data_IF_069230742505
#
_entry.id   IF_069230742505
#
_cell.length_a   1.000
_cell.length_b   1.000
_cell.length_c   1.000
_cell.angle_alpha   90.00
_cell.angle_beta   90.00
_cell.angle_gamma   90.00
#
_symmetry.space_group_name_H-M   'P 1'
#
loop_
_entity.id
_entity.type
_entity.pdbx_description
1 polymer ?
#
# COMPACT_ATOMS: atom_id res chain seq x y z
N UNK A 1 0.41 14.43 2.99
CA UNK A 1 -0.16 13.61 1.85
C UNK A 1 -1.33 14.51 1.70
N UNK A 2 -1.20 14.18 0.36
CA UNK A 2 -2.35 14.38 -0.81
C UNK A 2 -3.27 13.00 -0.49
N UNK A 3 -4.93 13.14 -0.24
CA UNK A 3 -5.87 12.10 -0.76
C UNK A 3 -5.97 11.74 -2.28
N UNK A 4 -5.44 10.44 -2.72
CA UNK A 4 -5.31 10.42 -3.93
C UNK A 4 -6.48 9.91 -4.23
N UNK A 5 -7.39 9.04 -3.26
CA UNK A 5 -8.50 8.41 -3.17
C UNK A 5 -9.51 8.94 -2.55
N UNK A 6 -9.74 10.02 -3.12
CA UNK A 6 -11.12 10.81 -2.53
C UNK A 6 -12.31 10.20 -2.64
N UNK A 7 -13.00 9.37 -3.41
CA UNK A 7 -13.80 8.69 -3.61
C UNK A 7 -13.70 7.01 -3.31
N UNK A 8 -15.12 7.08 -2.97
CA UNK A 8 -15.20 4.91 -3.35
C UNK A 8 -15.30 4.52 -4.58
N UNK A 9 -15.06 5.84 -5.58
CA UNK A 9 -14.98 5.11 -6.97
C UNK A 9 -13.54 4.73 -7.18
N UNK A 10 -12.87 5.57 -6.78
CA UNK A 10 -11.23 5.64 -6.88
C UNK A 10 -10.88 4.36 -6.29
N UNK A 11 -11.43 4.07 -4.75
CA UNK A 11 -10.90 2.97 -4.36
C UNK A 11 -11.75 1.39 -4.90
N UNK A 12 -12.86 1.55 -5.58
CA UNK A 12 -13.01 0.31 -6.33
C UNK A 12 -12.31 0.02 -7.79
N UNK A 13 -11.83 0.92 -8.70
CA UNK A 13 -10.99 0.91 -9.32
C UNK A 13 -9.51 0.58 -9.16
N UNK A 14 -9.18 0.85 -7.52
CA UNK A 14 -8.03 0.52 -7.16
C UNK A 14 -8.23 -1.18 -6.94
N UNK A 15 -9.04 -1.23 -6.35
CA UNK A 15 -9.59 -2.78 -6.01
C UNK A 15 -9.32 -3.43 -7.37
N UNK A 16 -10.08 -3.51 -8.19
CA UNK A 16 -10.53 -3.90 -10.04
C UNK A 16 -8.53 -4.11 -10.32
N UNK A 17 -7.80 -2.83 -10.06
CA UNK A 17 -6.38 -2.83 -10.83
C UNK A 17 -6.08 -3.89 -9.93
N UNK A 18 -5.91 -4.48 -8.49
CA UNK A 18 -4.85 -5.31 -7.99
C UNK A 18 -5.54 -6.55 -8.32
N UNK A 19 -6.83 -6.87 -8.73
CA UNK A 19 -7.34 -8.43 -9.31
C UNK A 19 -7.06 -8.42 -10.46
N UNK A 20 -6.48 -7.41 -11.72
CA UNK A 20 -5.97 -7.92 -12.82
C UNK A 20 -4.53 -7.58 -12.94
N UNK A 21 -3.64 -6.71 -12.35
CA UNK A 21 -2.21 -6.89 -12.12
C UNK A 21 -1.42 -7.33 -11.07
N UNK A 22 -1.48 -8.74 -11.34
CA UNK A 22 -0.27 -9.68 -10.22
C UNK A 22 0.84 -8.93 -9.89
N UNK A 23 1.59 -8.36 -10.70
CA UNK A 23 2.33 -7.41 -10.29
C UNK A 23 2.47 -6.30 -9.58
N UNK A 24 1.18 -5.54 -9.41
CA UNK A 24 0.84 -4.69 -7.52
C UNK A 24 0.65 -5.58 -6.48
N UNK A 25 0.90 -6.79 -6.49
CA UNK A 25 0.92 -7.67 -5.60
C UNK A 25 2.17 -8.53 -5.02
N UNK A 26 3.34 -8.28 -6.02
CA UNK A 26 4.58 -8.76 -6.05
C UNK A 26 5.35 -9.02 -4.31
N UNK A 27 4.78 -7.67 -3.74
CA UNK A 27 6.31 -7.37 -2.20
C UNK A 27 4.92 -8.13 -1.24
N UNK A 28 3.79 -8.95 -1.49
CA UNK A 28 2.96 -9.26 -0.34
C UNK A 28 4.03 -10.85 -0.21
N UNK A 29 4.42 -11.42 -1.18
CA UNK A 29 5.07 -12.34 -0.32
C UNK A 29 6.38 -12.10 0.04
N UNK A 30 7.34 -11.13 0.35
CA UNK A 30 8.37 -10.40 0.60
C UNK A 30 7.52 -10.15 2.36
N UNK A 31 6.30 -9.46 2.56
CA UNK A 31 6.18 -9.16 3.60
C UNK A 31 5.59 -10.32 4.91
N UNK A 32 5.15 -11.44 3.96
CA UNK A 32 4.56 -12.79 4.42
C UNK A 32 6.09 -13.43 4.81
N UNK A 33 6.87 -13.18 4.31
CA UNK A 33 8.04 -14.22 4.87
C UNK A 33 8.84 -13.42 5.67
N UNK A 34 8.94 -11.61 5.56
CA UNK A 34 9.27 -11.34 6.85
C UNK A 34 8.39 -11.29 8.18
N UNK A 35 7.19 -11.71 8.10
CA UNK A 35 6.35 -11.71 9.03
C UNK A 35 6.65 -12.99 9.79
N UNK A 36 6.36 -14.18 9.22
CA UNK A 36 6.97 -15.60 9.14
C UNK A 36 8.25 -15.29 10.15
N UNK A 37 9.38 -14.76 9.87
CA UNK A 37 10.74 -15.08 10.16
C UNK A 37 10.82 -14.19 11.53
N UNK A 38 10.02 -12.95 11.27
CA UNK A 38 10.02 -11.80 12.96
C UNK A 38 8.85 -12.41 13.95
N UNK A 39 8.14 -13.04 13.42
CA UNK A 39 7.44 -13.97 14.77
C UNK A 39 8.06 -15.03 15.18
N UNK A 40 8.41 -15.88 14.29
CA UNK A 40 9.26 -16.83 14.77
C UNK A 40 10.46 -16.46 16.17
N UNK A 41 11.08 -15.57 15.61
CA UNK A 41 11.56 -14.92 16.59
C UNK A 41 11.67 -14.14 17.76
N UNK A 42 10.05 -14.03 17.90
CA UNK A 42 9.42 -12.95 18.93
C UNK A 42 8.87 -14.16 19.70
N UNK A 43 9.74 -14.18 20.90
CA UNK A 43 9.06 -14.93 22.09
C UNK A 43 8.26 -14.35 22.76
N UNK A 44 6.28 -14.55 23.01
CA UNK A 44 5.81 -13.51 23.53
C UNK A 44 5.83 -14.06 25.08
N UNK A 45 5.73 -13.16 25.93
CA UNK A 45 5.43 -13.70 27.58
C UNK A 45 3.93 -13.59 28.43
N UNK A 46 3.09 -14.17 27.58
CA UNK A 46 1.75 -13.80 28.16
C UNK A 46 0.63 -13.62 26.88
N UNK A 47 -0.92 -13.27 27.02
CA UNK A 47 -1.83 -13.07 26.88
C UNK A 47 -2.09 -11.68 26.33
N UNK A 48 -1.68 -10.72 27.00
CA UNK A 48 -0.87 -9.18 26.75
C UNK A 48 -0.19 -8.87 25.57
N UNK A 49 1.29 -9.75 25.84
CA UNK A 49 2.16 -9.53 25.27
C UNK A 49 2.18 -9.69 23.53
N UNK A 50 1.85 -9.03 22.69
CA UNK A 50 1.44 -9.04 20.91
C UNK A 50 2.51 -8.69 20.27
N UNK A 51 2.54 -9.61 19.26
CA UNK A 51 3.18 -9.36 18.18
C UNK A 51 2.57 -7.90 17.21
N UNK A 52 3.39 -6.99 16.96
CA UNK A 52 2.66 -5.71 16.44
C UNK A 52 3.04 -5.58 14.97
N UNK A 53 1.92 -6.11 13.79
CA UNK A 53 2.07 -5.90 12.71
C UNK A 53 1.58 -4.43 12.15
N UNK A 54 2.51 -3.25 11.59
CA UNK A 54 1.73 -1.60 10.52
C UNK A 54 1.63 -1.77 9.64
N UNK A 55 1.10 -2.09 8.66
CA UNK A 55 0.82 -1.91 7.23
C UNK A 55 0.41 -0.17 7.34
N UNK A 56 1.59 0.69 6.76
CA UNK A 56 1.23 1.84 6.22
C UNK A 56 1.25 2.85 4.57
N UNK A 57 0.01 3.33 4.54
CA UNK A 57 -0.77 3.12 3.55
C UNK A 57 -1.25 2.20 2.84
N UNK A 58 -2.24 1.34 3.57
CA UNK A 58 -2.58 0.12 3.87
C UNK A 58 -3.76 -0.35 2.77
N UNK A 59 -3.92 1.24 2.28
CA UNK A 59 -5.46 1.31 1.26
C UNK A 59 -6.45 0.16 1.26
N UNK A 60 -7.29 -0.46 0.56
CA UNK A 60 -8.19 -1.15 0.62
C UNK A 60 -7.60 -2.67 1.66
N UNK A 61 -6.42 -2.49 2.24
CA UNK A 61 -6.21 -3.51 3.33
C UNK A 61 -5.38 -5.04 2.58
N UNK A 62 -5.12 -4.53 1.19
CA UNK A 62 -4.04 -5.64 0.30
C UNK A 62 -3.83 -6.43 0.84
N UNK A 63 -2.52 -5.62 1.57
CA UNK A 63 -1.53 -7.07 2.16
C UNK A 63 -1.95 -7.76 3.68
N UNK A 64 -2.76 -7.42 4.39
CA UNK A 64 -3.53 -7.80 5.32
C UNK A 64 -4.51 -9.40 4.64
N UNK A 65 -5.43 -8.38 3.52
CA UNK A 65 -6.48 -9.56 2.84
C UNK A 65 -5.07 -11.16 2.46
N UNK A 66 -3.86 -10.66 1.79
CA UNK A 66 -3.04 -11.47 1.50
C UNK A 66 -2.35 -12.67 1.89
N UNK A 67 -2.25 -12.06 2.97
CA UNK A 67 -1.35 -12.69 4.47
C UNK A 67 -2.80 -13.61 4.83
N UNK A 68 -3.92 -13.27 5.49
CA UNK A 68 -5.09 -13.84 5.94
C UNK A 68 -4.94 -15.21 4.90
N UNK A 69 -4.89 -15.21 3.69
CA UNK A 69 -5.01 -16.27 2.77
C UNK A 69 -3.97 -17.42 2.74
N UNK A 70 -3.14 -16.74 3.00
CA UNK A 70 -1.71 -17.35 2.97
C UNK A 70 -1.79 -18.73 4.26
N UNK A 71 -2.23 -17.37 5.54
CA UNK A 71 -1.92 -18.16 7.11
C UNK A 71 -3.09 -19.36 7.40
N UNK A 72 -4.26 -19.14 6.74
CA UNK A 72 -5.21 -19.98 6.47
C UNK A 72 -4.74 -21.65 5.22
N UNK A 73 -4.37 -20.73 4.51
CA UNK A 73 -3.04 -22.03 4.00
C UNK A 73 -2.35 -23.23 4.40
N UNK A 74 -1.73 -22.34 5.00
CA UNK A 74 -0.32 -23.46 5.72
C UNK A 74 -0.64 -23.49 7.18
N UNK A 75 -1.90 -22.67 7.27
CA UNK A 75 -2.37 -23.24 8.91
C UNK A 75 -1.60 -22.91 9.92
N UNK A 76 -0.80 -21.91 9.65
CA UNK A 76 -0.06 -21.17 10.66
C UNK A 76 -1.14 -19.55 11.04
N UNK A 77 -1.00 -19.80 12.87
CA UNK A 77 -1.52 -19.51 13.73
C UNK A 77 -1.62 -17.87 13.45
N UNK A 78 -2.21 -16.93 13.74
CA UNK A 78 -2.38 -15.41 13.86
C UNK A 78 -2.60 -14.69 14.58
N UNK A 79 -2.93 -16.02 15.90
CA UNK A 79 -2.89 -15.35 18.07
C UNK A 79 -1.86 -14.54 18.23
N UNK A 80 -2.25 -13.94 19.22
CA UNK A 80 -1.50 -12.87 19.73
C UNK A 80 -0.94 -12.03 18.33
N UNK A 81 -1.00 -12.00 17.01
CA UNK A 81 -1.12 -10.98 16.70
C UNK A 81 -1.84 -9.21 16.27
N UNK A 82 -1.49 -8.48 16.59
CA UNK A 82 -2.07 -6.97 16.63
C UNK A 82 -1.98 -6.44 15.12
N UNK A 83 -2.74 -6.66 14.24
CA UNK A 83 -2.57 -6.21 12.64
C UNK A 83 -2.85 -4.79 12.46
N UNK A 84 -2.38 -3.80 12.37
CA UNK A 84 -2.65 -2.17 12.33
C UNK A 84 -2.61 -1.61 10.82
N UNK A 85 -3.38 -1.46 10.31
CA UNK A 85 -3.47 -0.89 8.83
C UNK A 85 -3.62 0.62 9.25
N UNK A 86 -2.86 1.49 8.76
CA UNK A 86 -2.98 3.21 8.53
C UNK A 86 -3.10 3.69 6.94
N UNK A 87 -3.89 4.52 6.61
CA UNK A 87 -3.67 4.87 5.46
C UNK A 87 -4.54 6.64 5.81
N UNK A 88 -4.18 7.57 4.90
CA UNK A 88 -4.65 8.39 5.11
C UNK A 88 -5.99 8.81 4.39
N UNK A 89 -6.62 8.36 3.46
CA UNK A 89 -7.24 8.09 3.27
C UNK A 89 -8.97 7.12 3.66
N UNK A 90 -9.69 8.06 3.89
CA UNK A 90 -11.13 7.81 5.10
C UNK A 90 -11.83 6.88 3.91
N UNK A 91 -11.87 7.04 2.37
CA UNK A 91 -12.55 6.08 1.45
C UNK A 91 -11.95 4.65 1.44
N UNK A 92 -10.62 4.87 1.71
CA UNK A 92 -9.61 3.39 1.94
C UNK A 92 -9.89 2.28 2.86
N UNK A 93 -9.85 3.81 4.23
CA UNK A 93 -10.14 3.04 5.78
C UNK A 93 -11.21 2.13 5.66
N UNK A 94 -12.54 3.09 5.11
CA UNK A 94 -13.89 1.62 4.91
C UNK A 94 -13.95 0.90 4.49
N UNK A 95 -13.03 0.93 3.31
CA UNK A 95 -13.04 -0.41 2.28
C UNK A 95 -12.62 -1.41 2.83
N UNK A 96 -11.57 -1.31 3.65
CA UNK A 96 -10.52 -2.08 4.52
C UNK A 96 -11.29 -2.46 5.01
N UNK A 97 -11.49 -2.11 6.28
CA UNK A 97 -12.87 -2.69 7.12
C UNK A 97 -14.30 -3.60 6.73
N UNK A 98 -14.68 -3.28 5.27
CA UNK A 98 -15.45 -3.92 4.69
C UNK A 98 -15.46 -4.98 4.04
N UNK A 99 -13.92 -5.47 3.72
CA UNK A 99 -12.96 -6.57 3.28
C UNK A 99 -12.37 -7.40 4.28
N UNK A 100 -12.44 -7.04 5.42
CA UNK A 100 -11.44 -7.41 6.32
C UNK A 100 -11.83 -9.25 6.76
N UNK A 101 -10.55 -9.66 6.35
CA UNK A 101 -10.38 -11.36 5.92
C UNK A 101 -10.54 -12.02 7.75
N UNK A 102 -12.08 -12.86 7.82
CA UNK A 102 -12.82 -13.64 8.57
C UNK A 102 -10.95 -14.03 9.52
N UNK A 103 -10.29 -14.81 8.76
CA UNK A 103 -8.94 -15.07 9.65
C UNK A 103 -8.21 -14.16 10.10
N UNK A 104 -8.99 -12.89 10.37
CA UNK A 104 -7.68 -12.30 10.95
C UNK A 104 -8.85 -11.26 11.54
N UNK A 105 -10.05 -10.99 11.89
CA UNK A 105 -11.61 -10.14 12.58
C UNK A 105 -10.77 -9.54 13.85
N UNK A 106 -10.63 -10.50 14.84
CA UNK A 106 -9.90 -10.44 16.37
C UNK A 106 -8.71 -9.52 16.10
N UNK A 107 -8.35 -9.44 15.38
CA UNK A 107 -6.76 -8.98 15.50
C UNK A 107 -6.37 -7.38 14.19
N UNK A 108 -7.18 -7.29 13.33
CA UNK A 108 -7.38 -6.60 12.75
C UNK A 108 -7.73 -4.75 13.18
N UNK A 109 -7.41 -3.82 13.11
CA UNK A 109 -7.73 -2.61 13.12
C UNK A 109 -7.03 -1.83 12.16
N UNK A 110 -7.93 -0.77 11.02
CA UNK A 110 -7.80 -0.10 10.74
C UNK A 110 -8.02 1.17 10.65
N UNK A 111 -6.88 2.28 10.58
CA UNK A 111 -6.90 3.49 10.93
C UNK A 111 -6.80 4.98 10.40
N UNK A 112 -7.42 5.78 10.39
CA UNK A 112 -7.14 7.18 10.03
C UNK A 112 -5.81 7.69 10.10
N UNK A 113 -5.22 7.92 9.38
CA UNK A 113 -4.02 8.81 9.94
C UNK A 113 -2.91 8.96 8.74
N UNK A 114 -1.79 9.86 9.21
CA UNK A 114 -0.60 10.03 8.19
C UNK A 114 0.25 9.11 8.57
N UNK A 115 1.14 9.18 8.06
CA UNK A 115 2.12 8.17 8.12
C UNK A 115 3.47 9.08 8.60
N UNK A 116 3.06 10.52 8.38
CA UNK A 116 4.40 11.69 8.52
C UNK A 116 4.00 11.83 10.04
N UNK A 117 3.05 11.50 10.71
CA UNK A 117 2.46 11.85 12.22
C UNK A 117 1.87 10.71 13.13
N UNK A 118 2.75 9.24 13.22
CA UNK A 118 2.92 7.76 13.47
C UNK A 118 2.43 8.47 15.21
N UNK A 119 3.32 8.99 15.78
CA UNK A 119 2.84 9.77 17.39
C UNK A 119 1.31 10.05 17.68
N UNK A 120 0.42 10.90 17.07
CA UNK A 120 -0.87 11.17 16.87
C UNK A 120 -1.75 9.85 16.61
N UNK A 121 -1.30 8.60 16.45
CA UNK A 121 -2.31 7.35 16.06
C UNK A 121 -2.70 7.48 17.63
N UNK A 122 -3.44 6.86 18.35
CA UNK A 122 -3.56 6.55 19.89
C UNK A 122 -3.34 4.99 19.75
N UNK A 123 -2.72 3.74 18.91
CA UNK A 123 -2.52 2.55 19.01
C UNK A 123 -1.17 2.50 19.27
N UNK A 124 -0.54 3.61 18.81
CA UNK A 124 1.29 3.63 18.53
C UNK A 124 1.66 4.53 19.94
N UNK A 125 0.74 4.83 20.33
CA UNK A 125 0.97 5.97 21.64
C UNK A 125 1.65 5.11 22.97
N UNK A 126 2.97 5.52 23.44
CA UNK A 126 2.95 4.62 24.81
C UNK A 126 4.78 4.51 24.47
N UNK A 127 5.09 3.28 25.11
CA UNK A 127 6.75 2.71 24.31
C UNK A 127 6.21 2.13 23.06
N UNK A 128 7.76 2.30 22.31
CA UNK A 128 7.88 2.01 21.17
C UNK A 128 8.00 0.13 21.06
N UNK A 129 6.72 -0.69 20.31
CA UNK A 129 6.31 -1.83 20.23
C UNK A 129 6.21 -2.43 19.01
N UNK A 130 5.72 -1.58 17.61
CA UNK A 130 5.81 -2.37 16.40
C UNK A 130 6.82 -2.91 16.10
N UNK A 131 6.68 -4.42 15.91
CA UNK A 131 7.63 -5.50 15.69
C UNK A 131 8.08 -5.78 13.64
N UNK A 132 6.89 -5.17 13.43
CA UNK A 132 6.88 -5.33 11.55
C UNK A 132 6.52 -4.20 11.03
N UNK A 133 6.78 -3.31 10.40
CA UNK A 133 6.06 -2.21 9.48
C UNK A 133 6.23 -2.68 8.52
N UNK A 134 5.28 -2.39 7.34
CA UNK A 134 5.76 -2.67 5.59
C UNK A 134 5.01 -0.87 5.31
N UNK A 135 6.11 -0.20 4.60
CA UNK A 135 5.11 0.42 3.38
C UNK A 135 5.08 -0.12 1.48
N UNK A 136 3.87 -0.77 1.63
CA UNK A 136 3.83 -1.97 0.55
C UNK A 136 3.78 -0.77 -1.21
N UNK A 137 3.38 -1.64 -2.25
CA UNK A 137 3.01 -0.57 -3.34
C UNK A 137 4.25 0.17 -3.86
N UNK A 138 5.30 0.53 -3.60
CA UNK A 138 6.23 1.99 -3.61
C UNK A 138 5.40 3.00 -3.15
N UNK A 139 4.08 3.10 -2.15
CA UNK A 139 3.46 4.31 -2.19
C UNK A 139 4.15 5.08 -1.28
N UNK A 140 5.96 4.69 -0.73
CA UNK A 140 6.31 5.63 -0.25
C UNK A 140 6.80 6.88 -1.32
N UNK A 141 6.90 6.52 -2.70
CA UNK A 141 6.81 7.81 -3.58
C UNK A 141 5.48 8.70 -3.74
N UNK A 142 4.52 8.31 -2.44
CA UNK A 142 3.30 9.38 -2.50
C UNK A 142 3.59 10.43 -1.41
N UNK A 143 4.88 10.53 -0.50
CA UNK A 143 5.61 11.46 0.24
C UNK A 143 6.03 12.59 -0.50
N UNK A 144 5.32 13.22 -1.39
CA UNK A 144 5.77 14.02 -2.30
C UNK A 144 6.96 15.24 -1.90
N UNK A 145 6.15 15.68 -0.90
CA UNK A 145 6.62 16.86 -0.12
C UNK A 145 8.27 16.99 -0.03
N UNK A 146 9.09 17.91 0.18
CA UNK A 146 10.23 17.86 0.59
C UNK A 146 10.65 17.65 2.18
N UNK A 147 11.27 17.02 2.51
CA UNK A 147 11.52 16.16 4.20
C UNK A 147 10.29 15.09 4.84
N UNK A 148 9.20 15.24 3.66
CA UNK A 148 8.10 14.02 3.92
C UNK A 148 8.96 12.45 4.09
N UNK A 149 9.60 12.25 3.35
CA UNK A 149 10.32 10.82 3.23
C UNK A 149 11.06 10.62 4.75
N UNK A 150 11.64 11.78 5.24
CA UNK A 150 12.62 11.69 6.24
C UNK A 150 12.22 11.77 7.33
N UNK A 151 10.98 12.71 7.63
CA UNK A 151 9.49 12.84 8.49
C UNK A 151 8.91 11.44 8.79
N UNK A 152 8.51 10.52 7.81
CA UNK A 152 8.08 9.30 7.66
C UNK A 152 9.23 8.44 8.36
N UNK A 153 10.23 8.06 7.97
CA UNK A 153 11.41 7.12 8.43
C UNK A 153 11.73 7.92 10.01
N UNK A 154 11.96 9.19 10.59
CA UNK A 154 12.00 9.64 11.70
C UNK A 154 10.78 8.97 12.45
N UNK A 155 9.33 9.09 12.50
CA UNK A 155 8.52 8.85 12.98
C UNK A 155 8.36 7.11 13.58
N UNK A 156 9.28 6.37 11.81
CA UNK A 156 8.85 4.98 12.15
C UNK A 156 10.09 4.65 12.98
N UNK A 157 11.20 5.03 13.06
CA UNK A 157 12.31 4.78 14.51
C UNK A 157 11.57 5.29 15.79
N UNK A 158 10.52 5.63 15.99
CA UNK A 158 9.73 6.39 17.08
C UNK A 158 8.55 5.02 17.78
N UNK A 159 8.67 4.68 16.91
CA UNK A 159 7.44 3.49 17.04
C UNK A 159 7.88 2.18 16.93
N UNK A 160 8.76 1.28 15.84
CA UNK A 160 9.52 0.31 15.77
C UNK A 160 10.23 -0.10 17.21
N UNK A 161 9.99 -1.07 17.71
CA UNK A 161 10.33 -1.93 19.13
C UNK A 161 11.56 -2.30 18.88
N UNK A 162 12.27 -1.39 19.63
CA UNK A 162 13.91 -0.94 20.16
C UNK A 162 14.69 -2.46 19.69
N UNK A 163 15.87 -2.35 18.30
CA UNK A 163 16.63 -3.41 17.79
C UNK A 163 15.99 -4.40 17.41
N UNK A 164 14.71 -5.01 17.42
CA UNK A 164 14.10 -5.84 17.10
C UNK A 164 13.04 -5.62 15.72
N UNK A 165 12.50 -4.63 15.99
CA UNK A 165 11.62 -4.06 14.88
C UNK A 165 12.11 -3.68 13.82
N UNK A 166 11.48 -3.86 12.68
CA UNK A 166 12.03 -3.63 11.28
C UNK A 166 11.40 -2.89 10.59
N UNK A 167 11.39 -2.46 9.55
CA UNK A 167 10.16 -1.81 8.31
C UNK A 167 10.84 -2.08 7.08
N UNK A 168 10.08 -2.33 5.92
CA UNK A 168 10.29 -3.15 4.66
C UNK A 168 9.60 -1.92 4.07
N UNK A 169 10.44 -1.52 3.27
CA UNK A 169 9.40 -0.60 2.20
C UNK A 169 9.74 -0.90 0.88
N UNK A 170 8.56 -0.98 0.23
CA UNK A 170 8.76 -1.60 -1.45
C UNK A 170 9.30 -0.11 -2.15
N UNK A 171 9.56 -0.32 -3.07
CA UNK A 171 10.40 0.80 -3.96
C UNK A 171 9.94 0.40 -5.15
N UNK A 172 9.30 0.97 -6.13
CA UNK A 172 9.04 0.60 -7.47
C UNK A 172 10.39 1.96 -8.23
N UNK A 173 10.78 1.05 -9.21
CA UNK A 173 12.34 1.06 -9.97
C UNK A 173 11.25 1.68 -11.12
N UNK A 174 10.25 2.59 -11.05
CA UNK A 174 9.36 3.18 -12.27
C UNK A 174 10.35 4.54 -12.09
N UNK A 175 11.33 5.35 -11.14
CA UNK A 175 11.48 6.85 -11.39
C UNK A 175 12.93 6.50 -11.31
N UNK A 176 13.61 4.95 -11.42
CA UNK A 176 15.05 4.83 -11.30
C UNK A 176 15.42 4.74 -13.12
N UNK A 177 16.02 6.26 -13.31
CA UNK A 177 16.81 6.04 -14.83
C UNK A 177 17.71 5.25 -15.38
N UNK A 178 18.29 4.44 -14.12
CA UNK A 178 19.67 3.81 -13.94
C UNK A 178 19.07 2.29 -14.82
N UNK A 179 17.48 1.88 -14.38
CA UNK A 179 16.62 0.92 -14.60
C UNK A 179 16.00 0.51 -15.59
N UNK A 180 16.49 1.44 -17.09
CA UNK A 180 15.31 1.12 -18.18
C UNK A 180 15.06 0.29 -18.57
N UNK A 181 15.86 -1.46 -18.43
CA UNK A 181 15.16 -2.30 -18.79
C UNK A 181 13.97 -2.66 -18.28
N UNK A 182 13.86 -2.87 -16.29
CA UNK A 182 13.02 -3.01 -15.50
C UNK A 182 11.89 -2.16 -15.89
N UNK A 183 12.23 -0.87 -16.33
CA UNK A 183 11.08 0.20 -16.55
C UNK A 183 10.39 -0.32 -17.72
N UNK A 184 10.85 -1.09 -18.79
CA UNK A 184 10.25 -1.28 -20.17
C UNK A 184 9.75 -2.52 -19.76
N UNK A 185 10.10 -3.76 -18.71
CA UNK A 185 9.37 -5.00 -18.99
C UNK A 185 8.24 -4.35 -17.71
N UNK A 186 8.09 -3.32 -16.67
CA UNK A 186 7.03 -2.65 -16.47
C UNK A 186 5.83 -2.35 -17.47
N UNK A 187 6.59 -1.07 -18.01
CA UNK A 187 5.57 -0.48 -19.51
C UNK A 187 5.05 -1.92 -19.77
N UNK A 188 5.60 -2.98 -20.54
CA UNK A 188 5.51 -4.37 -21.42
C UNK A 188 4.23 -4.58 -20.40
N UNK A 189 4.16 -4.93 -19.32
CA UNK A 189 3.35 -5.47 -18.21
C UNK A 189 2.05 -4.80 -18.50
N UNK A 190 2.27 -3.87 -18.28
CA UNK A 190 1.21 -2.44 -18.28
C UNK A 190 0.63 -2.48 -19.68
N UNK A 191 1.42 -2.81 -20.74
CA UNK A 191 0.42 -2.97 -22.45
C UNK A 191 -0.24 -4.28 -22.29
N UNK A 192 0.38 -5.47 -21.85
CA UNK A 192 -0.25 -6.58 -22.19
C UNK A 192 -1.57 -6.72 -21.39
N UNK A 193 -1.71 -5.46 -20.66
CA UNK A 193 -3.51 -5.69 -20.03
C UNK A 193 -4.14 -5.35 -21.35
N UNK A 194 -4.92 -5.84 -21.88
CA UNK A 194 -6.23 -5.67 -23.11
C UNK A 194 -7.07 -4.34 -22.89
N UNK A 195 -6.55 -3.12 -22.35
CA UNK A 195 -7.43 -1.67 -21.23
C UNK A 195 -8.51 -1.21 -22.41
N UNK A 196 -9.18 -1.51 -23.51
CA UNK A 196 -10.11 -0.80 -24.06
C UNK A 196 -11.30 -1.19 -24.06
N UNK A 197 -11.70 -1.73 -23.00
CA UNK A 197 -12.97 -2.33 -22.43
C UNK A 197 -13.65 -1.72 -21.33
N UNK A 198 -14.88 -1.07 -21.14
CA UNK A 198 -15.55 -0.92 -20.11
C UNK A 198 -15.93 -2.05 -19.16
N UNK A 199 -15.68 -1.66 -17.94
CA UNK A 199 -15.47 -2.25 -16.88
C UNK A 199 -16.48 -1.66 -16.18
N UNK A 200 -17.52 -2.56 -15.61
CA UNK A 200 -18.75 -2.28 -15.05
C UNK A 200 -18.28 -2.16 -13.61
N UNK A 201 -18.94 -1.17 -12.67
CA UNK A 201 -18.79 -1.35 -11.09
C UNK A 201 -19.82 -2.43 -10.43
N UNK A 202 -18.71 -3.60 -9.56
CA UNK A 202 -19.59 -4.46 -9.27
C UNK A 202 -20.31 -3.58 -7.73
N UNK A 203 -19.99 -2.28 -7.42
CA UNK A 203 -20.65 -1.65 -6.29
C UNK A 203 -21.44 -0.79 -6.41
N UNK A 204 -21.25 -0.10 -7.49
CA UNK A 204 -21.86 1.10 -7.84
C UNK A 204 -22.97 0.95 -9.33
N UNK A 205 -24.44 0.42 -9.09
CA UNK A 205 -25.08 0.30 -9.93
C UNK A 205 -25.01 1.22 -11.16
N UNK A 206 -24.44 1.15 -12.32
CA UNK A 206 -24.89 2.08 -13.38
C UNK A 206 -23.67 2.85 -13.90
N UNK A 207 -22.76 2.58 -12.72
CA UNK A 207 -20.90 3.09 -13.09
C UNK A 207 -20.85 2.30 -13.73
N UNK A 208 -19.99 2.85 -15.19
CA UNK A 208 -18.53 2.17 -15.78
C UNK A 208 -17.36 2.68 -15.72
N UNK A 209 -16.12 1.89 -15.24
CA UNK A 209 -15.05 2.47 -15.37
C UNK A 209 -14.37 2.48 -16.97
N UNK A 210 -14.20 3.49 -17.33
CA UNK A 210 -12.81 3.78 -18.42
C UNK A 210 -11.34 4.18 -18.30
N UNK A 211 -10.94 3.12 -18.31
CA UNK A 211 -9.47 3.78 -18.51
C UNK A 211 -8.95 4.47 -19.55
N UNK A 212 -8.66 5.97 -19.32
CA UNK A 212 -7.86 6.70 -20.34
C UNK A 212 -6.37 5.94 -20.09
N UNK A 213 -5.64 6.31 -21.53
CA UNK A 213 -4.16 6.66 -21.72
C UNK A 213 -3.87 7.55 -20.97
N UNK A 214 -3.33 7.26 -19.45
CA UNK A 214 -2.20 7.88 -18.45
C UNK A 214 -1.06 8.43 -19.33
N UNK A 215 -0.97 9.31 -19.37
CA UNK A 215 0.65 9.70 -20.05
C UNK A 215 1.72 9.97 -18.82
N UNK A 216 2.65 9.61 -18.44
CA UNK A 216 3.78 9.94 -17.41
C UNK A 216 4.63 11.24 -18.46
N UNK A 217 4.82 12.28 -17.14
CA UNK A 217 5.80 13.17 -17.58
C UNK A 217 6.39 13.63 -16.66
N UNK A 218 7.94 13.78 -16.71
CA UNK A 218 8.84 13.79 -15.98
C UNK A 218 9.33 15.35 -16.04
N UNK A 219 9.68 15.65 -15.22
CA UNK A 219 10.97 16.92 -15.28
C UNK A 219 11.72 16.84 -13.87
N UNK A 220 12.98 16.89 -14.64
CA UNK A 220 14.10 16.05 -13.46
C UNK A 220 13.80 15.20 -12.66
N UNK A 221 13.61 15.64 -11.33
CA UNK A 221 13.16 14.28 -10.77
C UNK A 221 11.94 14.20 -9.71
N UNK A 222 10.92 14.72 -10.48
CA UNK A 222 9.40 14.66 -10.40
C UNK A 222 8.62 13.87 -11.32
N UNK A 223 7.51 13.47 -11.13
CA UNK A 223 7.18 12.43 -11.89
C UNK A 223 5.99 12.83 -11.94
N UNK A 224 5.25 13.24 -12.99
CA UNK A 224 3.74 13.63 -12.88
C UNK A 224 2.88 12.80 -14.17
N UNK A 225 1.57 11.93 -13.74
CA UNK A 225 0.28 11.09 -13.88
C UNK A 225 -0.71 11.67 -14.61
N UNK A 226 -1.14 11.78 -15.48
CA UNK A 226 -2.62 12.17 -16.41
C UNK A 226 -3.13 11.68 -17.38
N UNK A 227 -4.54 11.64 -17.26
CA UNK A 227 -4.97 11.22 -18.43
C UNK A 227 -4.48 11.87 -19.80
N UNK A 228 -4.09 11.74 -20.46
CA UNK A 228 -4.21 12.00 -22.37
C UNK A 228 -5.11 12.71 -22.48
N UNK A 229 -5.91 13.79 -22.72
CA UNK A 229 -6.75 14.07 -23.99
C UNK A 229 -6.33 14.10 -25.37
N UNK A 230 -7.46 13.95 -26.06
CA UNK A 230 -7.05 13.39 -27.31
C UNK A 230 -7.22 14.98 -27.95
N UNK A 231 -6.06 14.98 -28.28
CA UNK A 231 -5.85 16.34 -28.81
C UNK A 231 -4.65 17.25 -28.56
N UNK A 232 -3.74 16.65 -27.67
CA UNK A 232 -2.75 17.17 -26.51
C UNK A 232 -1.19 16.54 -27.61
N UNK A 233 -1.29 15.88 -28.79
CA UNK A 233 -0.26 15.85 -29.40
C UNK A 233 0.20 16.76 -30.21
N UNK A 234 -0.73 17.99 -29.98
CA UNK A 234 -0.51 18.86 -31.65
C UNK A 234 -0.10 20.42 -30.41
N UNK A 235 -0.40 20.29 -28.81
CA UNK A 235 -0.23 21.99 -28.19
C UNK A 235 1.54 21.68 -27.35
N UNK A 236 2.15 21.04 -27.97
CA UNK A 236 3.54 21.17 -27.17
C UNK A 236 4.81 21.10 -28.23
N UNK A 237 4.25 21.57 -29.20
CA UNK A 237 5.68 21.90 -29.86
C UNK A 237 6.00 23.29 -29.66
N UNK A 238 7.39 23.71 -28.47
CA UNK A 238 8.15 24.77 -28.71
C UNK A 238 9.19 24.56 -28.49
N UNK A 239 10.26 25.80 -29.59
CA UNK A 239 11.56 25.56 -29.75
C UNK A 239 12.34 25.66 -27.94
#
# INVERSE_FOLDING_TARGET
MKDGYHSPYWVELYDIGQEYFDFLNEDANVFLEAYKDMRAKRTLNGPEDEFIFLDIACGSGRVFIQLADNLVQSGEPSDQTKFLGLDYSAHMVRRANERLPKALSHGVKYIQGSATDLAAVKELQGPPSVDLMTFAAGSISVLSEPGQAEQFLAQATRVLRPKTGRVFISVRYVFDDSRKAERKRLEERMDDGNYSQDIPSALFPGIVYRQGRITQRREGNLAFWGPTRAGDKERWKWS
#
